data_IF_523466190264
#
_entry.id   IF_523466190264
#
_cell.length_a   1.000
_cell.length_b   1.000
_cell.length_c   1.000
_cell.angle_alpha   90.00
_cell.angle_beta   90.00
_cell.angle_gamma   90.00
#
_symmetry.space_group_name_H-M   'P 1'
#
loop_
_entity.id
_entity.type
_entity.pdbx_description
1 polymer ?
#
# COMPACT_ATOMS: atom_id res chain seq x y z
N UNK A 1 22.34 39.18 -36.23
CA UNK A 1 21.97 38.87 -34.54
C UNK A 1 21.40 39.97 -34.48
N UNK A 2 20.54 40.02 -33.50
CA UNK A 2 20.13 41.43 -32.75
C UNK A 2 20.60 41.18 -31.35
N UNK A 3 21.35 41.84 -30.78
CA UNK A 3 21.93 42.25 -29.72
C UNK A 3 21.75 43.43 -28.20
N UNK A 4 20.37 44.53 -29.04
CA UNK A 4 19.81 45.34 -28.55
C UNK A 4 18.73 45.60 -28.74
N UNK A 5 17.72 46.24 -27.96
CA UNK A 5 16.25 46.86 -28.62
C UNK A 5 16.18 47.73 -29.69
N UNK A 6 17.06 48.62 -29.62
CA UNK A 6 16.85 49.73 -30.70
C UNK A 6 16.73 49.12 -32.14
N UNK A 7 17.87 47.45 -31.95
CA UNK A 7 18.06 47.05 -33.93
C UNK A 7 16.93 46.61 -34.22
N UNK A 8 15.80 46.05 -33.45
CA UNK A 8 14.85 45.29 -33.21
C UNK A 8 14.07 45.89 -34.88
N UNK A 9 13.15 47.50 -34.56
CA UNK A 9 12.73 47.83 -35.86
C UNK A 9 13.11 47.47 -37.13
N UNK A 10 14.54 48.10 -36.97
CA UNK A 10 15.08 48.18 -38.30
C UNK A 10 15.62 46.62 -38.90
N UNK A 11 15.47 45.75 -38.06
CA UNK A 11 15.69 44.20 -38.38
C UNK A 11 14.35 43.99 -39.42
N UNK A 12 13.35 44.27 -38.71
CA UNK A 12 12.17 44.46 -39.17
C UNK A 12 11.91 44.61 -40.47
N UNK A 13 12.17 46.00 -40.41
CA UNK A 13 11.55 46.90 -41.71
C UNK A 13 12.93 46.28 -42.84
N UNK A 14 14.03 45.78 -42.73
CA UNK A 14 14.71 45.42 -43.59
C UNK A 14 14.48 44.18 -43.97
N UNK A 15 13.76 43.40 -43.39
CA UNK A 15 13.73 41.77 -43.88
C UNK A 15 13.25 41.68 -44.96
N UNK A 16 13.87 40.67 -45.90
CA UNK A 16 13.26 40.09 -47.05
C UNK A 16 13.22 38.56 -47.22
N UNK A 17 12.02 38.17 -47.56
CA UNK A 17 10.80 38.59 -48.12
C UNK A 17 10.03 39.14 -46.79
N UNK A 18 8.74 39.31 -46.90
CA UNK A 18 8.28 40.58 -46.19
C UNK A 18 7.81 39.77 -45.25
N UNK A 19 8.07 39.78 -43.63
CA UNK A 19 7.73 39.23 -42.39
C UNK A 19 6.43 38.23 -42.84
N UNK A 20 6.47 37.54 -42.30
CA UNK A 20 4.79 36.71 -42.09
C UNK A 20 4.34 37.24 -40.84
N UNK A 21 4.83 37.84 -39.67
CA UNK A 21 4.07 38.11 -39.01
C UNK A 21 3.89 39.53 -38.60
N UNK A 22 3.21 40.28 -37.83
CA UNK A 22 2.91 41.71 -37.78
C UNK A 22 4.62 42.06 -36.18
N UNK A 23 4.85 43.65 -36.41
CA UNK A 23 6.20 43.98 -35.97
C UNK A 23 5.61 43.95 -34.33
N UNK A 24 4.55 44.15 -33.68
CA UNK A 24 4.53 43.74 -32.49
C UNK A 24 4.30 42.48 -31.60
N UNK A 25 4.04 41.58 -32.54
CA UNK A 25 4.44 40.02 -32.25
C UNK A 25 6.19 39.85 -32.49
N UNK A 26 7.08 40.29 -33.50
CA UNK A 26 8.37 40.36 -33.61
C UNK A 26 8.84 40.67 -32.41
N UNK A 27 8.66 41.86 -31.84
CA UNK A 27 9.05 42.45 -31.08
C UNK A 27 9.10 41.86 -29.27
N UNK A 28 8.03 41.02 -29.46
CA UNK A 28 7.82 40.45 -27.92
C UNK A 28 8.10 39.19 -27.94
N UNK A 29 8.29 38.44 -29.47
CA UNK A 29 9.12 37.27 -29.62
C UNK A 29 10.75 37.80 -29.20
N UNK A 30 11.58 38.59 -29.74
CA UNK A 30 12.83 39.17 -29.73
C UNK A 30 13.35 39.78 -27.98
N UNK A 31 12.59 40.35 -27.64
CA UNK A 31 12.34 41.01 -26.14
C UNK A 31 12.44 40.14 -25.17
N UNK A 32 11.43 38.75 -25.50
CA UNK A 32 11.27 37.39 -24.97
C UNK A 32 12.95 36.66 -25.12
N UNK A 33 13.34 36.34 -26.14
CA UNK A 33 14.82 35.71 -25.94
C UNK A 33 15.99 36.35 -25.79
N UNK A 34 15.87 37.99 -25.94
CA UNK A 34 16.81 38.83 -24.96
C UNK A 34 17.13 38.67 -23.51
N UNK A 35 16.29 38.31 -22.91
CA UNK A 35 16.05 37.81 -21.38
C UNK A 35 17.12 36.22 -21.72
N UNK A 36 17.44 35.74 -22.47
CA UNK A 36 18.43 34.33 -22.41
C UNK A 36 19.27 34.20 -22.78
N UNK A 37 19.27 35.25 -23.64
CA UNK A 37 20.62 35.47 -24.72
C UNK A 37 21.38 36.41 -24.09
N UNK A 38 22.74 36.11 -22.79
CA UNK A 38 23.63 37.24 -22.99
C UNK A 38 24.17 37.90 -23.79
N UNK A 39 24.75 37.28 -24.85
CA UNK A 39 25.47 37.60 -26.12
C UNK A 39 24.42 38.11 -27.39
N UNK A 40 23.14 38.34 -27.35
CA UNK A 40 22.23 38.86 -28.26
C UNK A 40 21.53 37.34 -29.09
N UNK A 41 20.53 38.11 -29.61
CA UNK A 41 19.69 36.77 -30.53
C UNK A 41 20.25 36.32 -31.41
N UNK A 42 20.67 35.07 -31.52
CA UNK A 42 21.26 34.31 -32.75
C UNK A 42 20.59 34.38 -34.25
N UNK A 43 20.92 34.40 -35.29
CA UNK A 43 20.47 34.76 -36.78
C UNK A 43 19.09 33.78 -36.90
N UNK A 44 19.65 32.66 -36.58
CA UNK A 44 18.33 31.25 -36.69
C UNK A 44 17.12 31.79 -36.01
N UNK A 45 17.51 32.31 -34.72
CA UNK A 45 15.93 32.36 -34.26
C UNK A 45 15.18 33.96 -34.17
N UNK A 46 16.48 34.51 -34.79
CA UNK A 46 15.49 36.36 -35.46
C UNK A 46 14.94 35.81 -36.92
N UNK A 47 15.19 35.27 -37.68
CA UNK A 47 14.59 34.68 -39.20
C UNK A 47 13.12 33.60 -38.29
N UNK A 48 13.60 32.59 -37.89
CA UNK A 48 12.55 32.18 -37.13
C UNK A 48 11.11 33.00 -37.03
N UNK A 49 11.77 34.15 -35.85
CA UNK A 49 11.05 35.04 -35.13
C UNK A 49 9.92 36.40 -36.69
N UNK A 50 11.03 36.32 -37.60
CA UNK A 50 10.00 36.59 -38.48
C UNK A 50 8.98 36.44 -39.44
N UNK A 51 9.25 34.87 -39.48
CA UNK A 51 8.69 33.40 -40.86
C UNK A 51 8.10 32.86 -39.77
N UNK A 52 8.30 32.22 -38.60
CA UNK A 52 7.10 31.10 -38.13
C UNK A 52 5.95 31.62 -38.14
N UNK A 53 4.90 31.26 -37.79
CA UNK A 53 3.68 31.57 -37.57
C UNK A 53 3.89 31.26 -35.68
N UNK A 54 2.83 32.26 -35.33
CA UNK A 54 2.76 31.80 -33.74
C UNK A 54 3.00 30.67 -32.65
N UNK A 55 2.09 29.67 -33.98
CA UNK A 55 2.29 27.96 -32.98
C UNK A 55 3.76 27.41 -32.97
N UNK A 56 4.25 27.12 -34.73
CA UNK A 56 5.37 26.80 -34.74
C UNK A 56 6.37 27.67 -34.01
N UNK A 57 6.43 29.10 -33.91
CA UNK A 57 7.54 29.78 -33.22
C UNK A 57 8.12 29.28 -31.30
N UNK A 58 6.35 29.01 -31.44
CA UNK A 58 5.88 28.86 -29.55
C UNK A 58 6.33 27.33 -29.40
N UNK A 59 6.31 26.45 -30.14
CA UNK A 59 6.85 24.97 -29.87
C UNK A 59 8.09 24.63 -29.96
N UNK A 60 8.72 25.91 -30.56
CA UNK A 60 10.72 25.99 -31.20
C UNK A 60 10.50 26.93 -29.69
N UNK A 61 10.79 28.25 -29.09
CA UNK A 61 11.04 28.94 -27.98
C UNK A 61 10.36 29.15 -27.06
N UNK A 62 9.20 28.84 -26.90
CA UNK A 62 8.04 28.86 -26.09
C UNK A 62 8.40 27.87 -24.78
N UNK A 63 8.60 27.06 -25.13
CA UNK A 63 8.64 25.64 -23.97
C UNK A 63 9.81 26.31 -22.96
N UNK A 64 9.53 26.19 -21.92
CA UNK A 64 9.97 26.61 -20.36
C UNK A 64 11.46 25.01 -20.08
N UNK A 65 12.83 25.56 -20.51
CA UNK A 65 13.41 24.13 -20.30
C UNK A 65 13.46 24.29 -18.77
N UNK A 66 13.33 23.09 -18.23
CA UNK A 66 13.69 23.15 -16.69
C UNK A 66 14.65 22.12 -16.53
N UNK A 67 16.33 22.83 -16.06
CA UNK A 67 17.55 22.53 -15.37
C UNK A 67 17.59 22.11 -14.09
N UNK A 68 18.26 20.68 -13.91
CA UNK A 68 18.30 20.19 -12.69
C UNK A 68 20.24 19.84 -13.09
N UNK A 69 20.02 18.97 -11.40
CA UNK A 69 21.58 18.61 -11.18
C UNK A 69 21.98 17.52 -10.94
N UNK A 70 22.01 16.56 -11.42
CA UNK A 70 22.54 15.35 -11.70
C UNK A 70 24.24 15.05 -11.48
N UNK A 71 24.48 14.53 -10.20
CA UNK A 71 26.25 13.70 -9.90
C UNK A 71 26.69 15.42 -10.42
N UNK A 72 26.35 16.12 -9.80
CA UNK A 72 27.25 17.32 -10.16
C UNK A 72 26.68 18.24 -11.31
N UNK A 73 26.49 17.94 -12.69
CA UNK A 73 25.75 18.79 -13.57
C UNK A 73 24.77 19.31 -13.55
N UNK A 74 24.80 20.11 -14.81
CA UNK A 74 23.48 20.91 -14.53
C UNK A 74 22.99 20.44 -16.25
N UNK A 75 22.07 19.36 -15.84
CA UNK A 75 20.92 19.14 -17.11
C UNK A 75 20.02 19.35 -17.70
N UNK A 76 19.93 19.77 -18.77
CA UNK A 76 18.26 20.56 -19.55
C UNK A 76 17.56 19.33 -19.54
N UNK A 77 16.46 18.91 -18.82
CA UNK A 77 15.92 17.80 -18.73
C UNK A 77 14.95 17.51 -19.90
N UNK A 78 14.69 18.67 -20.75
CA UNK A 78 13.84 18.45 -22.43
C UNK A 78 14.77 17.47 -23.34
N UNK A 79 16.07 18.31 -23.31
CA UNK A 79 17.03 18.01 -23.93
C UNK A 79 17.70 16.52 -23.56
N UNK A 80 17.89 16.03 -22.92
CA UNK A 80 18.05 14.32 -21.80
C UNK A 80 16.84 13.92 -22.23
N UNK A 81 15.46 14.23 -22.04
CA UNK A 81 14.41 13.58 -22.52
C UNK A 81 14.26 13.12 -23.83
N UNK A 82 14.83 13.91 -24.63
CA UNK A 82 15.08 13.24 -26.22
C UNK A 82 15.95 13.12 -26.66
N UNK A 83 17.40 13.33 -25.82
CA UNK A 83 18.37 11.93 -26.49
C UNK A 83 18.04 10.21 -25.95
N UNK A 84 16.79 9.90 -25.46
CA UNK A 84 16.48 8.76 -24.66
C UNK A 84 15.56 8.60 -26.24
N UNK A 85 16.26 7.13 -26.69
CA UNK A 85 15.72 6.32 -27.93
C UNK A 85 14.69 6.06 -28.06
N UNK A 86 13.91 5.23 -26.72
CA UNK A 86 12.58 4.94 -26.27
C UNK A 86 11.82 5.05 -25.47
N UNK A 87 12.14 6.50 -24.93
CA UNK A 87 10.95 6.59 -23.76
C UNK A 87 9.94 6.43 -23.77
N UNK A 88 9.13 5.24 -22.44
CA UNK A 88 8.34 4.32 -22.20
C UNK A 88 6.57 5.65 -21.97
N UNK A 89 7.19 6.69 -21.38
CA UNK A 89 6.26 7.77 -20.75
C UNK A 89 6.76 9.27 -21.71
N UNK A 90 5.58 9.57 -21.36
CA UNK A 90 5.68 11.38 -22.26
C UNK A 90 6.33 12.49 -21.18
N UNK A 91 6.92 13.43 -21.54
CA UNK A 91 8.11 14.01 -20.99
C UNK A 91 7.14 14.88 -19.97
N UNK A 92 6.11 15.31 -19.89
CA UNK A 92 5.33 15.71 -18.66
C UNK A 92 5.77 14.51 -16.77
N UNK A 93 5.25 12.99 -17.47
CA UNK A 93 5.11 12.21 -16.69
C UNK A 93 6.95 12.11 -16.38
N UNK A 94 7.78 12.04 -17.28
CA UNK A 94 9.00 12.39 -17.29
C UNK A 94 9.46 13.01 -16.07
N UNK A 95 9.70 14.25 -16.53
CA UNK A 95 9.21 15.54 -15.75
C UNK A 95 9.09 15.70 -14.09
N UNK A 96 7.99 15.03 -14.37
CA UNK A 96 7.02 14.89 -12.31
C UNK A 96 7.61 13.97 -11.77
N UNK A 97 8.55 12.86 -12.24
CA UNK A 97 9.43 11.98 -12.05
C UNK A 97 10.84 12.31 -11.88
N UNK A 98 11.21 12.86 -12.53
CA UNK A 98 12.76 13.71 -12.07
C UNK A 98 12.69 14.22 -10.70
N UNK A 99 11.36 15.94 -11.20
CA UNK A 99 11.52 16.55 -10.28
C UNK A 99 11.22 15.91 -8.39
N UNK A 100 10.74 14.88 -8.72
CA UNK A 100 10.18 13.92 -7.25
C UNK A 100 11.62 13.61 -6.62
N UNK A 101 12.26 12.65 -7.73
CA UNK A 101 13.92 11.65 -7.58
C UNK A 101 14.63 13.07 -6.61
N UNK A 102 14.55 14.07 -7.58
CA UNK A 102 15.55 15.42 -7.40
C UNK A 102 14.63 16.04 -5.78
N UNK A 103 14.02 16.21 -5.25
CA UNK A 103 13.70 16.37 -4.17
C UNK A 103 13.61 15.45 -2.93
N UNK A 104 13.33 14.09 -3.36
CA UNK A 104 13.67 13.14 -2.09
C UNK A 104 15.29 12.57 -2.14
N UNK A 105 16.19 13.50 -2.93
CA UNK A 105 17.50 12.89 -3.03
C UNK A 105 18.21 11.73 -3.73
N UNK A 106 17.17 11.11 -4.58
CA UNK A 106 17.49 10.21 -5.15
C UNK A 106 17.95 10.23 -6.36
N UNK A 107 17.84 11.57 -6.89
CA UNK A 107 18.11 11.87 -8.51
C UNK A 107 19.70 11.29 -8.69
N UNK A 108 20.25 10.58 -9.63
CA UNK A 108 21.10 10.33 -10.40
C UNK A 108 20.96 10.13 -11.79
N UNK A 109 22.11 9.06 -12.55
CA UNK A 109 21.99 8.97 -14.16
C UNK A 109 20.99 7.96 -13.67
N UNK A 110 21.16 6.84 -13.30
CA UNK A 110 20.38 5.96 -13.00
C UNK A 110 18.86 5.79 -13.11
N UNK A 111 18.59 6.57 -12.19
CA UNK A 111 17.11 7.13 -11.57
C UNK A 111 16.50 7.73 -12.59
N UNK A 112 17.59 8.94 -12.89
CA UNK A 112 16.80 9.93 -14.58
C UNK A 112 16.49 8.20 -15.28
N UNK A 113 17.38 7.85 -15.68
CA UNK A 113 16.95 6.94 -16.95
C UNK A 113 15.64 5.92 -16.50
N UNK A 114 15.39 5.45 -15.17
CA UNK A 114 14.20 4.85 -15.30
C UNK A 114 12.99 5.67 -14.86
N UNK A 115 13.14 6.90 -14.84
CA UNK A 115 12.21 8.13 -15.15
C UNK A 115 11.48 8.14 -16.16
N UNK A 116 12.46 7.87 -17.68
CA UNK A 116 11.54 7.89 -18.75
C UNK A 116 11.21 6.39 -19.02
N UNK A 117 12.20 5.19 -18.65
CA UNK A 117 12.02 4.26 -18.93
C UNK A 117 10.89 3.05 -18.45
N UNK A 118 11.25 3.34 -17.05
CA UNK A 118 9.70 2.61 -16.11
C UNK A 118 8.03 3.11 -16.97
N UNK A 119 7.17 1.98 -16.86
CA UNK A 119 6.20 2.04 -16.48
C UNK A 119 5.34 2.60 -15.80
N UNK A 120 4.31 3.18 -15.48
CA UNK A 120 4.02 3.68 -14.15
C UNK A 120 3.36 2.97 -12.70
N UNK A 121 3.39 1.62 -13.65
CA UNK A 121 3.48 0.37 -12.60
C UNK A 121 4.30 0.26 -11.50
N UNK A 122 5.70 -0.11 -12.67
CA UNK A 122 7.03 -0.29 -12.13
C UNK A 122 7.63 0.88 -11.07
N UNK A 123 7.31 2.44 -11.81
CA UNK A 123 7.23 3.07 -11.08
C UNK A 123 7.45 3.35 -9.47
N UNK A 124 5.66 3.55 -10.12
CA UNK A 124 4.76 3.41 -8.60
C UNK A 124 6.06 2.09 -7.34
N UNK A 125 5.82 0.91 -8.34
CA UNK A 125 6.33 -0.11 -7.26
C UNK A 125 7.28 0.44 -6.56
N UNK A 126 8.76 0.73 -7.39
CA UNK A 126 10.16 0.84 -7.14
C UNK A 126 10.03 2.64 -6.28
N UNK A 127 9.84 3.67 -6.94
CA UNK A 127 9.85 4.73 -6.10
C UNK A 127 8.48 5.11 -5.47
N UNK A 128 7.67 4.47 -5.29
CA UNK A 128 6.15 4.46 -4.77
C UNK A 128 5.32 5.61 -5.05
N UNK A 129 3.89 5.58 -4.34
CA UNK A 129 2.89 6.52 -4.16
C UNK A 129 2.60 7.35 -3.17
N UNK A 130 2.63 8.05 -2.40
CA UNK A 130 2.07 8.35 -1.24
C UNK A 130 2.91 7.99 0.05
N UNK A 131 2.38 7.47 1.05
CA UNK A 131 2.90 7.37 2.80
C UNK A 131 3.86 6.24 2.63
N UNK A 132 4.86 5.62 1.58
CA UNK A 132 6.15 5.15 1.81
C UNK A 132 7.08 6.02 2.04
N UNK A 133 7.89 5.56 3.06
CA UNK A 133 9.10 6.22 3.25
C UNK A 133 10.22 5.43 2.98
N UNK A 134 11.43 6.14 2.65
CA UNK A 134 12.81 5.74 2.25
C UNK A 134 13.43 5.49 3.54
N UNK A 135 14.59 4.73 3.91
CA UNK A 135 15.11 4.20 4.40
C UNK A 135 16.96 3.65 4.33
N UNK A 136 17.78 4.21 4.94
CA UNK A 136 19.25 3.72 5.13
C UNK A 136 18.91 1.96 5.37
N UNK A 137 19.56 1.09 4.57
CA UNK A 137 19.43 -0.10 5.30
C UNK A 137 20.93 0.24 6.24
N UNK A 138 20.56 -0.48 7.10
CA UNK A 138 21.86 -1.06 8.37
C UNK A 138 22.13 -2.00 8.77
N UNK A 139 21.22 -2.96 8.16
CA UNK A 139 21.21 -4.58 8.49
C UNK A 139 22.53 -5.55 8.27
N UNK A 140 22.38 -6.42 8.48
CA UNK A 140 23.92 -7.34 8.83
C UNK A 140 23.56 -8.22 7.44
N UNK A 141 22.63 -8.77 6.81
CA UNK A 141 22.17 -9.82 5.98
C UNK A 141 22.41 -9.74 4.76
N UNK A 142 22.69 -8.49 4.49
CA UNK A 142 22.91 -8.09 2.77
C UNK A 142 24.01 -7.27 3.11
N UNK A 143 25.23 -7.40 3.15
CA UNK A 143 26.67 -6.28 3.60
C UNK A 143 27.10 -5.36 2.67
N UNK A 144 26.54 -5.73 1.19
CA UNK A 144 26.85 -5.22 0.20
C UNK A 144 25.49 -4.10 -0.30
N UNK A 145 24.41 -4.10 0.87
CA UNK A 145 23.78 -3.13 0.73
C UNK A 145 23.66 -1.87 1.89
N UNK A 146 24.73 -2.26 3.01
CA UNK A 146 25.11 -1.48 4.29
C UNK A 146 25.66 -0.04 3.85
N UNK A 147 24.25 1.12 4.11
CA UNK A 147 24.82 2.19 4.23
C UNK A 147 23.83 2.85 2.48
N UNK A 148 23.60 1.83 1.71
CA UNK A 148 22.99 2.39 0.95
C UNK A 148 21.11 2.89 1.36
N UNK A 149 20.54 3.58 0.92
CA UNK A 149 19.52 4.58 0.72
C UNK A 149 18.58 3.97 -0.24
N UNK A 150 17.45 3.48 0.16
CA UNK A 150 16.34 2.60 -0.59
C UNK A 150 15.22 3.55 -0.62
N UNK A 151 14.64 4.01 -1.80
CA UNK A 151 13.18 4.53 -1.83
C UNK A 151 11.90 4.12 -0.55
N UNK A 152 11.82 2.80 -0.82
CA UNK A 152 11.05 1.93 -0.02
C UNK A 152 11.81 0.35 0.39
N UNK A 153 11.02 -0.12 1.58
CA UNK A 153 11.22 -1.46 1.70
C UNK A 153 10.92 -2.26 0.19
N UNK A 154 9.81 -1.91 -0.11
CA UNK A 154 9.48 -2.62 -1.82
C UNK A 154 10.76 -2.45 -2.61
N UNK A 155 11.76 -1.38 -2.57
CA UNK A 155 12.10 -0.99 -3.87
C UNK A 155 14.15 -2.21 -3.41
N UNK A 156 13.92 -1.95 -1.78
CA UNK A 156 14.98 -3.01 -1.13
C UNK A 156 14.75 -4.20 -1.47
N UNK A 157 13.55 -4.89 -1.66
CA UNK A 157 13.07 -6.27 -1.94
C UNK A 157 13.02 -6.55 -3.51
N UNK A 158 13.35 -5.77 -4.19
CA UNK A 158 13.33 -5.98 -5.95
C UNK A 158 15.04 -6.05 -5.78
N UNK A 159 16.12 -5.27 -5.51
CA UNK A 159 17.33 -5.46 -5.58
C UNK A 159 18.06 -6.78 -5.22
N UNK A 160 17.53 -6.97 -3.68
CA UNK A 160 17.76 -8.77 -3.15
C UNK A 160 16.72 -9.72 -3.62
N UNK A 161 16.35 -9.31 -4.99
CA UNK A 161 14.90 -10.49 -5.65
C UNK A 161 14.68 -11.30 -5.07
N UNK A 162 13.94 -11.00 -3.95
CA UNK A 162 12.52 -10.79 -2.89
C UNK A 162 11.20 -10.29 -3.29
N UNK A 163 11.12 -9.74 -4.17
CA UNK A 163 9.94 -8.90 -4.80
C UNK A 163 8.62 -9.52 -4.09
N UNK A 164 8.24 -10.85 -4.64
CA UNK A 164 7.53 -11.97 -4.87
C UNK A 164 6.72 -12.63 -3.17
N UNK A 165 8.14 -12.30 -2.46
CA UNK A 165 7.61 -12.42 -0.96
C UNK A 165 6.97 -10.80 -0.26
N UNK A 166 6.91 -10.15 -0.92
CA UNK A 166 6.59 -8.73 -0.29
C UNK A 166 5.11 -8.90 0.37
N UNK A 167 4.49 -9.29 0.20
CA UNK A 167 3.04 -9.99 1.29
C UNK A 167 3.54 -10.62 2.83
N UNK A 168 4.13 -11.00 2.45
CA UNK A 168 4.82 -11.91 3.65
C UNK A 168 5.54 -11.46 4.48
N UNK A 169 6.37 -10.39 4.06
CA UNK A 169 7.30 -9.57 5.02
C UNK A 169 6.66 -8.69 4.99
N UNK A 170 5.87 -8.04 4.54
CA UNK A 170 5.42 -6.76 4.86
C UNK A 170 4.31 -7.07 6.28
N UNK A 171 3.60 -8.42 6.38
CA UNK A 171 2.60 -8.42 7.48
C UNK A 171 3.88 -9.01 8.71
N UNK A 172 5.34 -9.78 8.65
CA UNK A 172 6.46 -9.50 9.37
C UNK A 172 6.49 -8.14 9.95
N UNK A 173 6.85 -7.59 9.61
CA UNK A 173 7.33 -6.42 9.70
C UNK A 173 6.28 -5.24 10.05
N UNK A 174 5.03 -5.75 9.97
CA UNK A 174 3.66 -4.64 10.89
C UNK A 174 3.46 -5.81 12.25
N UNK A 175 4.23 -6.42 12.33
CA UNK A 175 3.67 -7.39 13.70
C UNK A 175 5.25 -6.98 14.60
N UNK A 176 5.88 -6.10 14.14
CA UNK A 176 7.61 -5.81 14.77
C UNK A 176 8.80 -6.61 14.44
N UNK A 177 8.90 -7.30 13.45
CA UNK A 177 10.14 -7.92 12.73
C UNK A 177 10.79 -6.84 12.33
N UNK A 178 12.08 -7.32 12.61
CA UNK A 178 13.11 -6.28 12.22
C UNK A 178 13.33 -7.01 10.44
N UNK A 179 14.10 -5.82 9.61
CA UNK A 179 13.81 -6.17 7.71
C UNK A 179 14.72 -7.45 7.86
N UNK A 180 15.62 -7.78 8.33
CA UNK A 180 16.87 -8.82 8.26
C UNK A 180 15.87 -9.75 8.26
N UNK A 181 15.28 -9.89 10.04
CA UNK A 181 14.41 -10.78 10.06
C UNK A 181 13.28 -10.97 9.24
N UNK A 182 12.58 -10.52 8.99
CA UNK A 182 11.48 -10.77 7.95
C UNK A 182 11.70 -11.31 6.46
N UNK A 183 13.05 -10.91 5.99
CA UNK A 183 13.54 -10.63 4.84
C UNK A 183 14.15 -12.32 4.70
N UNK A 184 15.26 -12.63 5.47
CA UNK A 184 15.48 -14.11 5.66
C UNK A 184 14.93 -15.16 6.22
N UNK A 185 13.78 -14.88 6.77
CA UNK A 185 13.05 -16.24 7.19
C UNK A 185 12.30 -16.87 5.97
N UNK A 186 12.52 -18.09 5.76
CA UNK A 186 11.66 -18.80 4.64
C UNK A 186 10.31 -18.85 4.93
N UNK A 187 10.06 -18.58 3.05
CA UNK A 187 8.62 -18.53 2.59
C UNK A 187 8.05 -19.81 2.34
N UNK A 188 8.30 -21.06 3.32
CA UNK A 188 7.48 -22.36 3.19
C UNK A 188 5.83 -21.69 3.11
N UNK A 189 5.23 -21.92 2.41
CA UNK A 189 3.80 -22.37 2.38
C UNK A 189 3.90 -22.64 3.76
N UNK A 190 2.60 -22.06 4.59
CA UNK A 190 1.56 -22.27 5.67
C UNK A 190 0.95 -23.73 5.85
N UNK A 191 1.14 -24.52 4.72
CA UNK A 191 0.14 -25.65 4.09
C UNK A 191 1.70 -26.55 4.00
N UNK A 192 2.22 -26.68 3.78
CA UNK A 192 3.56 -27.51 3.44
C UNK A 192 4.87 -27.45 4.49
N UNK A 193 5.25 -27.26 5.39
CA UNK A 193 6.02 -26.77 6.71
C UNK A 193 6.06 -28.20 7.28
N UNK A 194 6.78 -28.86 6.12
CA UNK A 194 7.28 -30.51 7.29
C UNK A 194 8.04 -30.25 8.30
N UNK A 195 8.05 -30.21 9.71
CA UNK A 195 8.75 -29.72 10.98
C UNK A 195 9.36 -30.65 11.30
N UNK A 196 10.70 -30.50 11.74
CA UNK A 196 11.63 -31.16 12.58
C UNK A 196 12.01 -31.48 13.82
N UNK A 197 12.30 -32.38 14.30
CA UNK A 197 12.69 -32.69 15.94
C UNK A 197 14.28 -32.65 16.17
N UNK A 198 15.22 -31.37 16.68
CA UNK A 198 16.36 -30.99 17.07
C UNK A 198 16.45 -31.42 18.53
N UNK A 199 17.70 -31.39 18.86
CA UNK A 199 18.57 -31.79 20.09
C UNK A 199 19.53 -30.61 20.25
N UNK A 200 19.85 -29.90 21.55
CA UNK A 200 20.37 -29.29 21.84
C UNK A 200 21.12 -29.58 23.12
N UNK A 201 22.97 -29.79 22.87
CA UNK A 201 23.47 -30.53 23.76
C UNK A 201 24.26 -29.35 24.23
N UNK A 202 23.94 -29.09 25.51
CA UNK A 202 25.18 -28.30 26.21
C UNK A 202 26.87 -29.27 26.77
N UNK A 203 27.80 -29.13 26.03
CA UNK A 203 29.10 -29.07 26.34
C UNK A 203 29.97 -29.55 27.90
N UNK A 204 29.50 -28.31 28.58
CA UNK A 204 29.96 -28.26 30.10
C UNK A 204 28.40 -29.13 31.02
N UNK A 205 27.73 -29.57 30.84
CA UNK A 205 26.49 -30.21 31.94
C UNK A 205 26.75 -31.36 30.88
N UNK A 206 27.25 -31.31 29.92
CA UNK A 206 26.41 -32.86 29.13
C UNK A 206 24.91 -33.35 28.85
N UNK A 207 24.06 -32.32 29.37
CA UNK A 207 22.33 -32.06 29.47
C UNK A 207 21.75 -32.07 28.05
N UNK A 208 20.94 -32.37 27.52
CA UNK A 208 20.44 -32.34 26.36
C UNK A 208 19.00 -31.94 26.46
N UNK A 209 18.33 -30.93 25.69
CA UNK A 209 17.02 -30.48 25.40
C UNK A 209 16.82 -31.10 23.83
N UNK A 210 15.10 -31.37 24.00
CA UNK A 210 14.86 -31.94 22.66
C UNK A 210 13.58 -30.98 22.45
N UNK A 211 12.90 -30.52 21.45
CA UNK A 211 12.44 -29.49 20.44
C UNK A 211 11.98 -29.65 19.28
N UNK A 212 10.81 -29.38 19.22
CA UNK A 212 9.74 -29.29 17.81
C UNK A 212 10.60 -27.55 16.94
N UNK A 213 10.75 -28.00 15.56
CA UNK A 213 10.37 -26.33 14.71
C UNK A 213 9.63 -26.37 13.65
N UNK A 214 9.57 -25.45 13.16
CA UNK A 214 8.67 -25.20 12.17
C UNK A 214 9.81 -24.73 10.93
N UNK A 215 10.27 -23.67 11.54
CA UNK A 215 11.91 -22.41 11.64
C UNK A 215 13.10 -23.51 11.57
N UNK A 216 14.21 -23.12 10.86
CA UNK A 216 15.35 -23.59 10.36
C UNK A 216 15.92 -23.58 12.09
N UNK A 217 16.40 -24.28 11.90
CA UNK A 217 17.95 -24.84 13.25
C UNK A 217 18.44 -23.65 14.08
N UNK A 218 19.06 -22.83 12.80
CA UNK A 218 19.90 -21.81 13.52
C UNK A 218 18.83 -20.50 13.87
N UNK A 219 17.60 -20.39 13.35
CA UNK A 219 16.60 -19.30 13.64
C UNK A 219 15.83 -19.44 15.32
N UNK A 220 15.70 -21.21 15.69
CA UNK A 220 14.86 -21.46 16.60
C UNK A 220 16.02 -21.24 18.18
N UNK A 221 17.47 -21.60 17.54
CA UNK A 221 18.27 -21.04 18.46
C UNK A 221 18.62 -19.72 18.98
N UNK A 222 18.72 -18.97 17.74
CA UNK A 222 18.70 -17.17 18.38
C UNK A 222 17.22 -17.05 19.42
N UNK A 223 16.12 -17.59 18.92
CA UNK A 223 14.94 -17.12 19.96
C UNK A 223 15.57 -17.72 21.40
N UNK A 224 15.86 -19.09 21.28
CA UNK A 224 15.82 -19.76 22.81
C UNK A 224 17.43 -18.84 23.49
N UNK A 225 18.21 -18.36 22.50
CA UNK A 225 18.74 -17.45 23.56
C UNK A 225 18.72 -15.80 23.17
N UNK A 226 17.73 -15.41 22.29
CA UNK A 226 17.43 -14.22 23.02
C UNK A 226 16.25 -13.91 24.07
N UNK A 227 15.74 -15.42 24.30
CA UNK A 227 14.75 -15.67 25.08
C UNK A 227 15.75 -15.86 26.52
N UNK A 228 16.47 -16.26 26.68
CA UNK A 228 17.14 -16.74 27.75
C UNK A 228 17.94 -15.07 28.41
N UNK A 229 18.70 -14.53 27.33
CA UNK A 229 18.86 -13.17 27.55
C UNK A 229 18.06 -11.86 28.16
N UNK A 230 16.56 -11.90 27.38
CA UNK A 230 15.75 -10.99 27.85
C UNK A 230 15.18 -11.34 29.34
N UNK A 231 15.71 -11.85 30.38
CA UNK A 231 15.72 -12.43 31.57
C UNK A 231 14.63 -12.56 32.54
N UNK A 232 13.52 -13.03 31.91
CA UNK A 232 12.34 -13.27 32.03
C UNK A 232 11.64 -15.25 32.17
N UNK A 233 12.71 -15.78 31.25
CA UNK A 233 12.59 -17.26 31.09
C UNK A 233 12.98 -18.01 31.98
N UNK A 234 12.16 -18.53 33.26
CA UNK A 234 12.43 -19.83 34.19
C UNK A 234 12.97 -20.82 33.31
N UNK A 235 13.14 -21.23 32.41
CA UNK A 235 13.08 -22.89 31.59
C UNK A 235 14.38 -23.36 32.09
N UNK A 236 14.72 -24.45 32.40
CA UNK A 236 16.45 -25.50 32.34
C UNK A 236 16.95 -24.50 31.10
N UNK A 237 16.54 -25.14 29.91
CA UNK A 237 17.16 -24.40 29.04
C UNK A 237 17.84 -22.56 29.20
N UNK A 238 16.71 -22.25 29.21
CA UNK A 238 17.13 -20.76 29.02
C UNK A 238 18.36 -20.58 30.29
N UNK A 239 18.19 -20.94 31.75
CA UNK A 239 18.91 -20.69 32.79
C UNK A 239 20.56 -21.66 32.11
N UNK A 240 20.63 -22.64 31.89
CA UNK A 240 21.92 -22.93 31.48
C UNK A 240 22.54 -22.29 30.44
N UNK A 241 21.98 -21.67 29.25
CA UNK A 241 22.56 -20.76 28.16
C UNK A 241 23.19 -19.36 29.24
N UNK A 242 22.43 -19.02 30.15
CA UNK A 242 22.41 -17.77 30.63
C UNK A 242 23.72 -18.24 31.57
N UNK A 243 24.08 -19.41 32.43
CA UNK A 243 25.24 -19.68 32.85
C UNK A 243 26.24 -20.35 32.22
N UNK A 244 25.87 -21.02 31.32
CA UNK A 244 27.31 -21.47 30.57
C UNK A 244 27.45 -20.81 29.00
N UNK A 245 26.69 -19.79 28.81
CA UNK A 245 27.20 -19.08 27.63
C UNK A 245 26.69 -19.91 26.26
N UNK A 246 25.89 -19.21 25.01
CA UNK A 246 25.69 -19.72 24.31
C UNK A 246 26.98 -20.65 23.58
N UNK A 247 27.85 -20.02 23.19
CA UNK A 247 29.14 -20.96 22.63
C UNK A 247 29.27 -22.58 23.43
N UNK A 248 28.55 -22.34 24.39
CA UNK A 248 29.00 -24.07 24.73
C UNK A 248 27.85 -24.78 24.45
N UNK A 249 26.54 -24.79 23.76
CA UNK A 249 25.58 -25.55 23.33
C UNK A 249 25.85 -26.13 21.59
N UNK A 250 25.51 -27.01 21.39
CA UNK A 250 25.34 -27.53 20.11
C UNK A 250 24.31 -28.05 19.55
N UNK A 251 23.73 -28.38 18.26
CA UNK A 251 22.72 -28.50 17.40
C UNK A 251 22.34 -29.37 16.46
N UNK A 252 21.39 -30.20 16.80
CA UNK A 252 21.35 -31.39 15.76
C UNK A 252 20.13 -31.60 15.18
N UNK A 253 19.62 -31.56 13.86
CA UNK A 253 18.36 -32.56 13.71
C UNK A 253 18.33 -33.88 13.73
N UNK A 254 17.37 -34.32 14.63
CA UNK A 254 17.07 -36.03 14.65
C UNK A 254 16.48 -36.25 13.75
N UNK A 255 15.37 -35.29 13.28
CA UNK A 255 14.14 -36.25 12.41
C UNK A 255 13.82 -35.00 12.23
N UNK A 256 13.49 -35.01 10.33
CA UNK A 256 12.74 -34.41 9.49
C UNK A 256 11.66 -34.50 8.82
N UNK A 257 10.74 -33.42 8.04
CA UNK A 257 10.03 -33.61 6.95
C UNK A 257 8.51 -34.42 7.73
N UNK A 258 8.29 -33.77 9.17
CA UNK A 258 7.09 -34.19 9.91
C UNK A 258 6.41 -33.46 9.58
N UNK A 259 5.03 -33.93 9.68
CA UNK A 259 3.73 -33.02 9.31
C UNK A 259 3.20 -33.09 10.74
N UNK A 260 1.89 -32.26 10.58
CA UNK A 260 1.63 -31.62 12.18
C UNK A 260 1.13 -32.26 13.04
N UNK A 261 0.34 -33.43 12.80
CA UNK A 261 -0.12 -33.66 13.92
C UNK A 261 1.33 -35.14 14.03
N UNK A 262 2.28 -35.18 13.57
CA UNK A 262 3.76 -36.29 13.94
C UNK A 262 4.65 -35.23 14.68
N UNK A 263 4.39 -34.20 14.98
CA UNK A 263 5.45 -33.25 15.55
C UNK A 263 5.35 -33.28 17.23
N UNK A 264 4.66 -33.27 17.57
CA UNK A 264 4.25 -33.39 18.73
C UNK A 264 4.11 -34.67 19.37
N UNK A 265 3.82 -35.57 18.45
CA UNK A 265 4.26 -37.21 19.04
C UNK A 265 5.54 -37.54 19.36
N UNK A 266 6.14 -37.34 18.27
CA UNK A 266 7.79 -37.29 18.26
C UNK A 266 8.43 -36.50 18.79
N UNK A 267 8.44 -35.16 19.41
CA UNK A 267 8.98 -34.53 20.47
C UNK A 267 8.85 -35.31 21.31
N UNK A 268 7.58 -36.25 22.28
CA UNK A 268 7.52 -36.83 23.66
C UNK A 268 8.37 -37.72 23.42
N UNK A 269 8.46 -38.89 21.77
CA UNK A 269 8.74 -39.93 22.28
C UNK A 269 10.63 -39.38 22.25
N UNK A 270 11.12 -38.33 21.77
CA UNK A 270 12.49 -38.42 21.53
C UNK A 270 12.80 -37.63 23.32
N UNK A 271 11.95 -36.87 23.97
CA UNK A 271 11.88 -36.26 25.06
C UNK A 271 12.48 -38.17 26.00
N UNK A 272 11.59 -39.16 25.68
CA UNK A 272 11.29 -39.72 26.81
C UNK A 272 12.21 -40.50 26.40
N UNK A 273 12.95 -40.56 25.18
CA UNK A 273 14.13 -42.00 24.60
C UNK A 273 15.30 -41.61 25.06
N UNK A 274 15.44 -40.11 25.21
CA UNK A 274 16.93 -39.33 25.73
C UNK A 274 16.74 -38.80 26.85
N UNK A 275 15.93 -39.15 27.76
CA UNK A 275 15.57 -38.71 29.59
C UNK A 275 15.78 -37.16 29.32
N UNK A 276 15.59 -35.99 28.64
CA UNK A 276 15.76 -34.69 28.63
C UNK A 276 14.68 -34.07 29.60
N UNK A 277 14.61 -34.70 30.79
CA UNK A 277 13.48 -33.78 31.03
C UNK A 277 14.40 -33.78 32.90
N UNK A 278 14.06 -32.40 33.06
CA UNK A 278 14.76 -32.05 34.47
C UNK A 278 14.21 -32.74 35.29
N UNK A 279 15.55 -32.60 36.71
CA UNK A 279 16.95 -32.58 36.64
C UNK A 279 18.19 -32.98 35.92
N UNK A 280 17.45 -34.14 35.09
CA UNK A 280 18.68 -34.90 34.29
C UNK A 280 18.79 -34.63 32.75
N UNK A 281 18.19 -33.33 32.59
CA UNK A 281 18.37 -32.46 30.93
C UNK A 281 17.76 -31.11 31.13
N UNK A 282 17.02 -30.97 30.32
CA UNK A 282 16.74 -29.13 29.75
C UNK A 282 15.76 -28.98 29.58
N UNK A 283 14.68 -30.12 29.39
CA UNK A 283 13.28 -29.98 29.05
C UNK A 283 12.72 -29.95 30.38
N UNK A 284 11.87 -28.78 30.59
CA UNK A 284 10.74 -28.00 31.76
C UNK A 284 9.59 -28.89 31.57
N UNK A 285 9.26 -29.83 30.51
CA UNK A 285 7.79 -30.46 30.57
C UNK A 285 8.19 -32.02 29.29
N UNK A 286 7.23 -32.88 29.41
CA UNK A 286 7.08 -33.93 28.77
C UNK A 286 6.92 -33.64 27.48
N UNK A 287 6.76 -32.44 26.68
CA UNK A 287 6.75 -32.00 25.42
C UNK A 287 5.26 -31.85 25.09
N UNK A 288 4.76 -32.02 23.67
CA UNK A 288 3.38 -32.12 23.01
C UNK A 288 2.59 -30.99 23.02
N UNK A 289 3.23 -29.11 23.20
CA UNK A 289 3.10 -28.26 22.78
C UNK A 289 3.54 -27.92 21.62
N UNK A 290 2.92 -27.00 20.35
CA UNK A 290 3.57 -26.61 19.62
C UNK A 290 3.34 -24.96 20.10
N UNK A 291 4.94 -24.55 20.30
CA UNK A 291 4.49 -23.43 20.35
C UNK A 291 4.33 -22.26 19.82
N UNK A 292 3.12 -21.89 18.91
CA UNK A 292 2.15 -21.01 18.37
C UNK A 292 1.54 -20.88 19.39
N UNK A 293 1.15 -19.45 19.85
CA UNK A 293 1.02 -19.35 21.02
C UNK A 293 -0.83 -19.74 21.20
N UNK A 294 -1.26 -19.86 22.16
CA UNK A 294 -1.94 -20.12 22.82
C UNK A 294 -3.81 -19.54 21.83
N UNK A 295 -4.09 -20.27 20.88
CA UNK A 295 -5.20 -20.04 19.86
C UNK A 295 -6.24 -19.00 20.87
N UNK A 296 -6.61 -17.79 20.95
CA UNK A 296 -7.17 -17.05 21.61
C UNK A 296 -7.96 -18.02 22.50
N UNK A 297 -8.77 -18.21 23.20
CA UNK A 297 -9.39 -18.94 23.98
C UNK A 297 -11.15 -18.15 23.47
N UNK A 298 -11.95 -18.76 23.07
CA UNK A 298 -12.59 -18.01 22.81
C UNK A 298 -14.26 -18.85 23.18
N UNK A 299 -15.23 -18.04 24.21
CA UNK A 299 -16.66 -18.11 25.06
C UNK A 299 -17.53 -18.05 24.11
N UNK A 300 -18.54 -18.92 24.11
CA UNK A 300 -19.34 -18.67 22.86
C UNK A 300 -21.12 -19.39 23.74
N UNK A 301 -22.01 -18.55 24.14
CA UNK A 301 -22.72 -19.07 25.18
C UNK A 301 -22.73 -19.92 26.40
N UNK A 302 -21.70 -19.44 27.14
CA UNK A 302 -21.55 -20.28 28.14
C UNK A 302 -20.14 -21.45 27.67
N UNK A 303 -20.10 -21.93 27.07
CA UNK A 303 -19.47 -22.92 25.98
C UNK A 303 -17.82 -22.29 25.64
N UNK A 304 -16.48 -23.01 26.50
CA UNK A 304 -15.23 -22.33 26.12
C UNK A 304 -14.49 -23.14 25.10
N UNK A 305 -14.10 -22.74 24.57
CA UNK A 305 -13.04 -23.38 23.28
C UNK A 305 -11.54 -22.96 23.47
N UNK A 306 -10.89 -23.98 23.01
CA UNK A 306 -9.27 -23.66 23.01
C UNK A 306 -8.66 -22.94 22.16
N UNK A 307 -9.65 -22.62 20.83
CA UNK A 307 -8.96 -21.48 20.03
C UNK A 307 -10.34 -20.71 19.34
N UNK A 308 -10.23 -19.82 18.60
CA UNK A 308 -10.99 -19.42 17.46
C UNK A 308 -11.54 -20.59 16.69
N UNK A 309 -10.77 -21.42 16.39
CA UNK A 309 -10.64 -22.34 15.05
C UNK A 309 -11.31 -23.71 15.68
N UNK A 310 -11.53 -23.97 16.87
CA UNK A 310 -11.62 -25.04 17.23
C UNK A 310 -13.38 -24.55 17.57
N UNK A 311 -13.51 -23.01 18.01
CA UNK A 311 -15.01 -22.91 18.15
C UNK A 311 -15.48 -23.01 16.89
N UNK A 312 -15.05 -22.65 15.68
CA UNK A 312 -15.89 -22.69 14.71
C UNK A 312 -15.66 -23.73 13.35
N UNK A 313 -15.13 -24.52 14.16
CA UNK A 313 -15.57 -25.92 13.76
C UNK A 313 -16.84 -26.64 14.38
N UNK A 314 -16.80 -26.52 15.42
CA UNK A 314 -18.16 -27.13 16.84
C UNK A 314 -19.34 -26.48 16.11
N UNK A 315 -19.23 -25.21 16.27
CA UNK A 315 -20.27 -24.64 15.69
C UNK A 315 -20.52 -23.95 14.36
N UNK A 316 -20.10 -24.66 13.17
CA UNK A 316 -20.15 -24.57 11.66
C UNK A 316 -21.18 -25.95 11.72
N UNK A 317 -20.83 -26.58 12.26
CA UNK A 317 -21.36 -28.45 12.37
C UNK A 317 -22.62 -28.05 12.88
N UNK A 318 -22.81 -27.51 14.25
CA UNK A 318 -23.89 -27.81 14.99
C UNK A 318 -24.65 -26.31 14.25
N UNK A 319 -24.78 -25.67 13.99
CA UNK A 319 -25.89 -24.41 13.02
C UNK A 319 -25.62 -24.44 11.88
N UNK A 320 -25.27 -25.22 10.84
CA UNK A 320 -25.36 -25.40 9.37
C UNK A 320 -24.68 -24.08 8.92
N UNK A 321 -24.03 -23.18 9.66
CA UNK A 321 -23.99 -22.20 9.34
C UNK A 321 -22.11 -21.86 8.94
N UNK A 322 -21.76 -21.49 7.37
CA UNK A 322 -20.25 -21.82 6.91
C UNK A 322 -19.16 -21.32 7.79
N UNK A 323 -18.08 -22.47 8.26
CA UNK A 323 -17.23 -22.33 8.71
C UNK A 323 -16.73 -20.31 9.25
N UNK A 324 -16.36 -20.18 7.77
CA UNK A 324 -15.12 -18.32 7.26
C UNK A 324 -16.41 -17.65 8.04
N UNK A 325 -17.80 -17.98 8.24
CA UNK A 325 -18.66 -16.83 8.20
C UNK A 325 -18.61 -16.85 10.23
N UNK A 326 -18.78 -18.21 10.53
CA UNK A 326 -18.76 -18.09 12.15
C UNK A 326 -17.15 -17.67 12.54
N UNK A 327 -16.13 -17.82 11.99
CA UNK A 327 -14.37 -17.43 11.89
C UNK A 327 -14.66 -15.89 12.01
N UNK A 328 -15.49 -14.95 11.16
CA UNK A 328 -15.45 -14.09 11.05
C UNK A 328 -16.16 -13.32 11.79
N UNK A 329 -17.61 -13.85 12.52
CA UNK A 329 -18.41 -13.43 13.43
C UNK A 329 -17.67 -13.47 14.63
N UNK A 330 -17.15 -14.54 15.03
CA UNK A 330 -16.47 -14.45 16.51
C UNK A 330 -15.33 -13.75 16.85
N UNK A 331 -14.13 -13.82 15.66
CA UNK A 331 -13.20 -12.65 15.72
C UNK A 331 -13.55 -11.15 15.92
N UNK A 332 -15.46 -10.98 15.71
CA UNK A 332 -15.30 -9.52 16.14
C UNK A 332 -16.32 -9.69 17.03
N UNK A 333 -16.64 -10.21 18.10
CA UNK A 333 -17.95 -10.25 18.84
C UNK A 333 -19.14 -10.10 18.95
N UNK A 334 -19.66 -10.89 17.11
CA UNK A 334 -20.68 -10.62 16.99
C UNK A 334 -21.29 -12.07 17.43
N UNK A 335 -22.81 -12.05 17.65
CA UNK A 335 -23.35 -13.21 17.61
C UNK A 335 -23.98 -14.52 16.06
N UNK A 336 -23.85 -15.34 16.37
CA UNK A 336 -24.34 -15.93 15.37
C UNK A 336 -25.70 -15.82 14.43
N UNK A 337 -25.54 -16.33 13.39
CA UNK A 337 -27.22 -15.44 12.34
C UNK A 337 -27.64 -16.88 12.96
N UNK A 338 -28.87 -16.93 13.44
CA UNK A 338 -30.21 -17.77 13.31
C UNK A 338 -30.32 -18.95 12.41
N UNK A 339 -29.82 -18.66 11.25
CA UNK A 339 -29.78 -19.15 9.79
C UNK A 339 -29.39 -18.61 9.11
N UNK A 340 -28.75 -19.71 8.10
CA UNK A 340 -27.46 -19.57 6.74
C UNK A 340 -28.32 -18.59 5.93
N UNK A 341 -27.82 -18.13 5.00
CA UNK A 341 -28.24 -16.55 3.98
C UNK A 341 -28.57 -18.14 3.17
N UNK A 342 -29.52 -18.04 2.77
CA UNK A 342 -30.01 -18.61 1.53
C UNK A 342 -29.96 -17.31 0.35
N UNK A 343 -29.49 -17.62 -0.42
CA UNK A 343 -29.47 -17.52 -1.98
C UNK A 343 -31.07 -17.26 -2.36
N UNK A 344 -31.89 -16.12 -3.03
CA UNK A 344 -32.64 -16.05 -3.57
C UNK A 344 -32.74 -17.10 -4.46
N UNK A 345 -34.04 -17.92 -4.86
CA UNK A 345 -33.96 -18.30 -5.78
C UNK A 345 -34.55 -18.01 -7.45
N UNK A 346 -35.01 -16.55 -7.72
CA UNK A 346 -34.99 -15.63 -8.82
C UNK A 346 -33.98 -16.25 -9.33
N UNK A 347 -34.13 -16.21 -10.88
CA UNK A 347 -33.71 -16.56 -11.68
C UNK A 347 -32.23 -15.62 -12.31
N UNK A 348 -32.49 -14.18 -11.78
CA UNK A 348 -31.90 -13.10 -12.49
C UNK A 348 -31.01 -12.34 -10.18
N UNK A 349 -31.08 -13.81 -9.75
CA UNK A 349 -30.21 -13.33 -7.88
C UNK A 349 -28.33 -13.39 -8.81
N UNK A 350 -28.29 -12.09 -7.83
CA UNK A 350 -26.84 -11.99 -8.21
C UNK A 350 -26.45 -11.51 -9.80
N UNK A 351 -27.07 -11.07 -10.35
CA UNK A 351 -26.96 -10.16 -12.05
C UNK A 351 -26.25 -8.62 -11.25
N UNK A 352 -26.15 -7.87 -12.17
CA UNK A 352 -25.52 -6.61 -11.72
C UNK A 352 -26.54 -5.96 -11.35
N UNK A 353 -27.85 -6.30 -12.01
CA UNK A 353 -29.60 -4.99 -12.29
C UNK A 353 -30.09 -5.62 -10.84
N UNK A 354 -29.94 -7.14 -10.25
CA UNK A 354 -30.04 -7.44 -9.32
C UNK A 354 -29.71 -7.31 -7.64
N UNK A 355 -28.42 -6.94 -8.08
CA UNK A 355 -27.24 -6.71 -7.05
C UNK A 355 -27.77 -5.05 -6.73
N UNK A 356 -27.97 -3.81 -8.20
CA UNK A 356 -28.26 -2.50 -7.82
C UNK A 356 -29.74 -2.55 -6.94
N UNK A 357 -30.77 -3.00 -7.26
CA UNK A 357 -32.09 -3.26 -6.50
C UNK A 357 -32.16 -3.50 -5.49
N UNK A 358 -31.64 -5.03 -4.47
CA UNK A 358 -31.05 -5.33 -3.52
C UNK A 358 -30.35 -4.15 -2.80
N UNK A 359 -29.45 -3.38 -3.36
CA UNK A 359 -28.58 -2.59 -2.70
C UNK A 359 -29.40 -0.97 -2.26
N UNK A 360 -30.34 -0.69 -3.36
CA UNK A 360 -31.51 0.34 -3.10
C UNK A 360 -31.66 -0.31 -2.18
N UNK A 361 -32.68 -1.19 -2.01
CA UNK A 361 -33.89 -1.29 -1.08
C UNK A 361 -33.09 -1.08 0.50
N UNK A 362 -32.09 -2.24 0.61
CA UNK A 362 -31.54 -2.13 1.98
C UNK A 362 -30.84 -1.34 2.24
N UNK A 363 -30.40 -0.25 1.51
CA UNK A 363 -29.75 1.13 1.94
C UNK A 363 -31.25 2.16 2.38
N UNK A 364 -31.78 1.80 2.07
CA UNK A 364 -33.38 3.02 1.83
C UNK A 364 -33.72 2.25 3.70
N UNK A 365 -34.19 1.24 3.80
CA UNK A 365 -34.23 0.59 4.61
C UNK A 365 -33.47 0.54 6.18
N UNK A 366 -32.34 0.45 6.01
CA UNK A 366 -31.30 0.95 6.84
C UNK A 366 -30.85 2.25 7.52
N UNK A 367 -31.92 3.15 6.56
CA UNK A 367 -31.56 4.70 6.67
C UNK A 367 -30.38 4.96 5.82
N UNK A 368 -29.51 4.27 5.53
CA UNK A 368 -28.03 4.89 4.81
C UNK A 368 -28.49 5.36 3.42
N UNK A 369 -29.72 5.41 2.77
CA UNK A 369 -29.72 6.61 1.77
C UNK A 369 -31.10 7.09 2.13
N UNK A 370 -31.37 8.48 1.56
CA UNK A 370 -32.25 9.11 1.82
C UNK A 370 -33.44 9.27 0.68
N UNK A 371 -34.86 9.20 1.17
CA UNK A 371 -36.16 8.80 0.16
C UNK A 371 -36.64 7.77 0.55
N UNK A 372 -38.09 7.06 0.22
CA UNK A 372 -38.65 6.27 0.10
C UNK A 372 -38.63 5.43 -1.45
N UNK A 373 -38.72 4.13 -1.09
CA UNK A 373 -39.27 3.32 -2.42
C UNK A 373 -40.36 3.44 -2.82
N UNK A 374 -40.93 3.17 -4.03
CA UNK A 374 -42.27 3.21 -4.65
C UNK A 374 -42.41 1.11 -3.95
N UNK A 375 -43.84 1.08 -3.69
CA UNK A 375 -44.69 -0.43 -3.60
C UNK A 375 -44.23 -1.25 -4.80
N UNK A 376 -44.02 -0.66 -5.98
CA UNK A 376 -44.09 -1.08 -7.43
C UNK A 376 -42.49 -1.82 -7.47
N UNK A 377 -41.60 -1.24 -6.63
CA UNK A 377 -39.96 -1.46 -6.99
C UNK A 377 -39.64 -2.24 -5.58
N UNK A 378 -40.57 -2.75 -4.51
CA UNK A 378 -40.78 -3.49 -4.09
C UNK A 378 -40.48 -5.02 -4.45
N UNK A 379 -40.27 -5.38 -5.80
CA UNK A 379 -40.85 -6.54 -6.58
C UNK A 379 -39.46 -6.26 -7.25
N UNK A 380 -38.84 -7.16 -7.88
CA UNK A 380 -37.66 -6.98 -8.61
C UNK A 380 -37.55 -6.78 -10.13
N UNK A 381 -38.86 -7.70 -10.26
CA UNK A 381 -39.51 -7.36 -11.63
C UNK A 381 -39.83 -6.86 -11.92
N UNK A 382 -40.67 -6.07 -11.16
CA UNK A 382 -41.45 -4.60 -11.57
C UNK A 382 -40.14 -3.25 -12.00
N UNK A 383 -39.54 -3.59 -10.65
CA UNK A 383 -37.92 -2.65 -10.71
C UNK A 383 -37.55 -3.03 -12.27
N UNK A 384 -36.90 -3.96 -12.62
CA UNK A 384 -36.25 -4.51 -13.83
C UNK A 384 -36.96 -4.06 -15.01
N UNK A 385 -38.45 -3.75 -14.93
CA UNK A 385 -39.11 -3.83 -16.47
C UNK A 385 -39.22 -2.24 -16.32
N UNK A 386 -39.18 -1.84 -15.56
CA UNK A 386 -39.04 -0.16 -15.77
C UNK A 386 -37.79 0.57 -16.08
N UNK A 387 -36.56 -0.16 -15.39
CA UNK A 387 -35.39 0.37 -15.40
C UNK A 387 -34.20 -0.18 -16.88
N UNK A 388 -34.77 -0.90 -17.23
CA UNK A 388 -34.30 -2.37 -18.00
C UNK A 388 -34.10 -1.60 -19.26
N UNK A 389 -34.63 -0.60 -19.96
CA UNK A 389 -34.66 0.57 -20.78
C UNK A 389 -33.56 1.53 -20.52
N UNK A 390 -32.57 1.51 -21.84
CA UNK A 390 -31.28 2.31 -21.32
C UNK A 390 -30.15 1.55 -19.98
N UNK A 391 -30.50 0.92 -19.63
CA UNK A 391 -29.88 0.52 -18.62
C UNK A 391 -28.36 -0.45 -19.20
N UNK A 392 -27.24 0.05 -18.84
CA UNK A 392 -25.76 -0.77 -19.46
C UNK A 392 -24.84 -0.39 -17.79
N UNK A 393 -24.19 -1.66 -17.58
CA UNK A 393 -23.52 -1.67 -16.58
C UNK A 393 -22.20 -0.84 -15.83
N UNK A 394 -22.19 0.53 -17.23
CA UNK A 394 -21.54 1.45 -16.39
C UNK A 394 -21.59 2.69 -15.32
N UNK A 395 -23.52 2.57 -15.96
CA UNK A 395 -23.95 3.58 -15.51
C UNK A 395 -24.71 3.65 -14.51
N UNK A 396 -24.67 4.54 -13.62
CA UNK A 396 -25.55 4.49 -12.15
C UNK A 396 -26.80 5.26 -11.77
N UNK A 397 -27.73 4.37 -11.64
CA UNK A 397 -29.20 4.48 -10.90
C UNK A 397 -29.20 5.97 -10.23
N UNK A 398 -29.73 7.38 -10.51
CA UNK A 398 -30.10 8.21 -9.78
C UNK A 398 -31.48 8.64 -9.55
N UNK A 399 -31.80 9.00 -8.46
CA UNK A 399 -32.92 9.81 -8.48
C UNK A 399 -33.25 11.24 -9.26
N UNK A 400 -34.24 11.40 -10.24
CA UNK A 400 -34.52 12.97 -10.70
C UNK A 400 -34.59 14.38 -9.65
N UNK A 401 -35.61 13.64 -8.74
CA UNK A 401 -36.10 14.59 -7.78
C UNK A 401 -36.12 13.99 -6.28
N UNK A 402 -35.21 14.55 -5.64
CA UNK A 402 -34.98 14.58 -3.98
C UNK A 402 -36.20 14.19 -3.18
N UNK A 403 -37.34 14.67 -3.58
CA UNK A 403 -38.39 14.56 -2.93
C UNK A 403 -39.17 13.54 -3.39
N UNK A 404 -39.14 13.30 -3.98
CA UNK A 404 -40.45 12.08 -4.90
C UNK A 404 -39.63 10.73 -4.84
N UNK A 405 -40.42 9.37 -4.38
CA UNK A 405 -40.03 8.23 -4.67
C UNK A 405 -38.66 7.71 -5.52
N UNK A 406 -38.38 6.51 -4.72
CA UNK A 406 -37.85 6.40 -5.94
C UNK A 406 -38.63 5.11 -6.65
N UNK A 407 -39.10 5.79 -7.77
CA UNK A 407 -40.01 4.75 -8.79
C UNK A 407 -39.59 5.19 -10.20
N UNK A 408 -40.70 4.65 -10.96
CA UNK A 408 -40.48 4.28 -12.98
C UNK A 408 -40.29 5.55 -13.18
N UNK A 409 -41.04 7.12 -12.86
CA UNK A 409 -40.63 8.01 -13.18
C UNK A 409 -40.02 9.26 -12.91
N UNK A 410 -39.14 8.69 -11.75
CA UNK A 410 -38.35 9.42 -10.86
C UNK A 410 -36.85 8.97 -11.20
N UNK A 411 -36.36 8.17 -12.36
CA UNK A 411 -35.33 7.71 -12.21
C UNK A 411 -34.56 8.52 -13.41
N UNK A 412 -33.25 7.98 -12.98
CA UNK A 412 -32.49 7.95 -14.29
C UNK A 412 -30.84 7.31 -14.30
N UNK A 413 -30.62 7.03 -15.66
CA UNK A 413 -29.26 6.12 -15.67
C UNK A 413 -28.06 7.44 -15.83
N UNK A 414 -26.93 7.66 -15.31
CA UNK A 414 -25.97 8.51 -15.77
C UNK A 414 -24.90 8.55 -15.63
N UNK A 415 -23.62 8.74 -16.07
CA UNK A 415 -22.42 7.89 -16.25
C UNK A 415 -21.79 8.68 -14.65
N UNK A 416 -21.04 7.57 -14.06
CA UNK A 416 -20.18 8.09 -13.34
C UNK A 416 -19.87 9.46 -12.75
N UNK A 417 -19.48 10.42 -13.98
CA UNK A 417 -18.79 11.16 -14.15
C UNK A 417 -20.01 12.80 -13.68
N UNK A 418 -21.44 12.52 -14.10
CA UNK A 418 -22.35 12.95 -13.75
C UNK A 418 -23.10 13.06 -12.92
N UNK A 419 -23.02 11.64 -11.82
CA UNK A 419 -23.62 11.03 -10.71
C UNK A 419 -22.62 12.23 -9.35
N UNK A 420 -21.12 12.02 -9.89
CA UNK A 420 -20.85 12.95 -8.78
C UNK A 420 -21.24 14.31 -8.82
N UNK A 421 -21.01 15.15 -10.07
CA UNK A 421 -21.91 16.18 -10.42
C UNK A 421 -22.77 17.06 -9.81
N UNK A 422 -23.61 15.66 -9.74
CA UNK A 422 -25.12 16.03 -9.29
C UNK A 422 -25.17 16.35 -7.73
N UNK A 423 -24.23 15.53 -7.48
CA UNK A 423 -23.84 15.41 -5.48
C UNK A 423 -23.25 16.26 -5.23
N UNK A 424 -22.38 16.98 -5.61
CA UNK A 424 -20.99 17.87 -5.25
C UNK A 424 -21.07 19.68 -6.16
N UNK A 425 -22.09 19.17 -7.34
CA UNK A 425 -22.35 20.71 -7.78
C UNK A 425 -23.41 21.44 -7.31
N UNK A 426 -23.99 21.08 -6.63
CA UNK A 426 -24.87 21.98 -5.46
C UNK A 426 -24.44 23.32 -4.88
N UNK A 427 -24.62 24.50 -6.04
CA UNK A 427 -23.85 25.69 -5.32
C UNK A 427 -24.97 26.13 -4.28
N UNK A 428 -24.28 26.71 -3.11
CA UNK A 428 -24.78 27.64 -2.03
C UNK A 428 -24.84 28.78 -2.36
N UNK A 429 -25.71 30.24 -2.11
CA UNK A 429 -25.71 31.17 -1.84
C UNK A 429 -25.89 31.47 -0.78
N UNK A 430 -24.53 31.73 0.11
CA UNK A 430 -24.17 32.25 1.16
C UNK A 430 -24.67 34.46 0.86
N UNK A 431 -25.67 34.70 2.16
CA UNK A 431 -25.78 35.68 1.77
C UNK A 431 -24.90 36.79 1.83
N UNK A 432 -24.85 37.61 0.78
CA UNK A 432 -23.50 38.57 0.06
C UNK A 432 -22.71 37.79 -1.17
N UNK A 433 -23.30 37.92 -2.55
CA UNK A 433 -23.44 38.02 -3.90
C UNK A 433 -21.83 37.08 -4.53
N UNK A 434 -21.55 35.99 -3.64
CA UNK A 434 -20.33 35.17 -4.56
C UNK A 434 -20.98 33.58 -4.16
N UNK A 435 -21.27 33.17 -5.33
CA UNK A 435 -21.22 31.78 -5.66
C UNK A 435 -20.07 30.74 -5.58
N UNK A 436 -19.94 30.31 -4.78
CA UNK A 436 -18.91 29.47 -4.61
C UNK A 436 -18.69 27.71 -5.43
N UNK A 437 -17.71 27.09 -5.66
CA UNK A 437 -18.04 25.69 -6.80
C UNK A 437 -17.63 24.96 -5.29
N UNK A 438 -17.73 23.73 -4.61
CA UNK A 438 -17.32 22.93 -3.76
C UNK A 438 -15.61 22.23 -4.05
N UNK A 439 -15.32 22.52 -5.47
CA UNK A 439 -13.89 22.20 -5.79
C UNK A 439 -12.68 22.88 -4.85
N UNK A 440 -13.21 23.96 -4.69
CA UNK A 440 -12.04 24.74 -3.35
C UNK A 440 -11.82 24.34 -2.11
N UNK A 441 -13.33 23.37 -1.29
CA UNK A 441 -12.97 23.97 -0.13
C UNK A 441 -12.69 22.36 0.52
N UNK A 442 -12.56 21.41 -0.30
CA UNK A 442 -12.57 20.25 0.51
C UNK A 442 -11.00 20.11 0.73
N UNK A 443 -10.05 20.40 0.10
CA UNK A 443 -8.99 20.52 0.09
C UNK A 443 -8.14 21.72 1.59
N UNK A 444 -8.98 22.42 1.82
CA UNK A 444 -8.83 23.54 3.52
C UNK A 444 -9.32 22.37 4.81
N UNK A 445 -10.55 22.04 4.92
CA UNK A 445 -10.98 21.30 5.76
C UNK A 445 -10.10 19.98 6.08
N UNK A 446 -9.52 19.32 5.27
CA UNK A 446 -8.64 18.17 5.32
C UNK A 446 -7.57 18.22 5.91
N UNK A 447 -7.15 19.87 5.83
CA UNK A 447 -5.62 20.12 6.66
C UNK A 447 -5.80 20.49 7.81
N UNK A 448 -7.34 21.04 7.77
CA UNK A 448 -7.58 21.75 9.70
C UNK A 448 -7.71 20.81 10.29
N UNK A 449 -8.86 19.59 10.15
CA UNK A 449 -8.85 18.57 11.12
C UNK A 449 -7.84 17.74 11.71
N UNK A 450 -6.73 18.01 10.80
CA UNK A 450 -5.42 16.82 11.02
C UNK A 450 -4.30 17.34 11.71
N UNK A 451 -4.46 18.60 12.21
CA UNK A 451 -3.80 19.69 12.98
C UNK A 451 -4.08 19.30 14.52
N UNK A 452 -5.12 19.25 14.79
CA UNK A 452 -5.83 19.32 16.32
C UNK A 452 -6.04 17.77 16.88
N UNK A 453 -5.40 17.05 16.20
CA UNK A 453 -5.22 15.55 17.15
C UNK A 453 -3.59 14.99 17.57
N UNK A 454 -2.91 16.16 17.29
CA UNK A 454 -1.52 15.24 17.98
C UNK A 454 -0.76 16.58 18.83
N UNK A 455 -1.90 16.78 19.77
CA UNK A 455 -1.26 17.42 20.80
C UNK A 455 -2.20 17.74 22.27
N UNK A 456 -2.49 16.29 22.61
CA UNK A 456 -2.63 15.94 23.92
C UNK A 456 -2.70 14.50 24.42
N UNK A 457 -1.83 13.98 25.05
CA UNK A 457 -1.88 12.90 26.00
C UNK A 457 -0.57 12.43 26.49
N UNK A 458 -0.05 13.64 27.29
CA UNK A 458 1.13 13.28 27.85
C UNK A 458 1.43 14.03 29.45
N UNK A 459 0.87 13.30 30.43
CA UNK A 459 1.28 14.05 31.96
C UNK A 459 0.14 14.16 32.59
N UNK A 460 -0.54 13.24 33.21
CA UNK A 460 -1.57 13.30 34.64
C UNK A 460 -1.26 12.22 35.72
N UNK A 461 0.01 12.36 36.57
CA UNK A 461 0.71 11.51 37.45
C UNK A 461 0.50 12.45 38.24
N UNK A 462 -0.56 11.80 39.38
CA UNK A 462 -1.52 12.11 40.89
C UNK A 462 -0.15 12.12 41.49
N UNK A 463 0.59 12.96 42.43
CA UNK A 463 0.97 13.30 43.75
C UNK A 463 0.41 14.04 44.18
N UNK A 464 -0.45 13.46 45.24
CA UNK A 464 -1.23 14.50 46.69
C UNK A 464 -0.36 14.88 47.54
N UNK A 465 -0.42 15.52 48.57
CA UNK A 465 0.11 16.13 49.45
C UNK A 465 1.22 17.19 50.08
N UNK A 466 0.88 18.31 51.09
CA UNK A 466 0.25 18.63 51.94
C UNK A 466 -0.79 19.74 51.06
#
# INVERSE_FOLDING_TARGET
MIISHSQIDHRYRDASPKPLVRISLFRSRINGALKYHEDGVPESQVEDALYLDAEQYRKRYGTRKTNVTVDGELISLYDAYLAFPEPIVDYRIFWQRVKRLQRDGLLDISTMEQAASLTTAHWITIFGGGRRRSFKYEGDEFPEHVGRIFSSVTAFLLEINRYDDRHSIWARLKRGWGLDEAVVEPLAPLDDRSGQIYVIICSESKKKYIGLTRMSLQQRWRHHVRVAMEGDAKTPLAKAIRKFGEDNFSMEVIESELNQDELPIREKFWIDKLKTLEPGGLNASPGGQMGGGKGRAVEYEGESFNSLESAAAVLSERTGIARHVVLRRLSRGDSLPESARKMSKHPEAGSNLWRRWKSLINSIRAGRREGVICERWENYDNFSSDVRDGYKPELRLIRKDTFKPWCQDNFEWVSKQTAVEIVHGKTYQIGGGHSVHLLQLQGLMDFAHRRLSIGSMNKGCHLKMP
#
